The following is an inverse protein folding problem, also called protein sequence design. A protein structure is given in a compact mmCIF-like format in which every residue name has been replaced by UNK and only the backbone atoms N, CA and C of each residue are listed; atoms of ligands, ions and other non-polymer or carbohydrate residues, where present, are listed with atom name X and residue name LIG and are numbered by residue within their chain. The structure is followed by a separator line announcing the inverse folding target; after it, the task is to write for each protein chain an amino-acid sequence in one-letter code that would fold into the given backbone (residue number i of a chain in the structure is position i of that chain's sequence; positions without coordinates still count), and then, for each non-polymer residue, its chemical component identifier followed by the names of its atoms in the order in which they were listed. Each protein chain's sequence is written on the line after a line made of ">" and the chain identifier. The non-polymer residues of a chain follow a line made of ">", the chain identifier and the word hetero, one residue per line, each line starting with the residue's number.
data_IF_138434454759
#
_entry.id   IF_138434454759
#
_cell.length_a   1.000
_cell.length_b   1.000
_cell.length_c   1.000
_cell.angle_alpha   90.00
_cell.angle_beta   90.00
_cell.angle_gamma   90.00
#
_symmetry.space_group_name_H-M   'P 1'
#
loop_
_entity.id
_entity.type
_entity.pdbx_description
1 polymer ?
#
# COMPACT_ATOMS: atom_id res chain seq x y z
N UNK A 1 9.66 10.10 -19.18
CA UNK A 1 9.27 10.67 -18.23
C UNK A 1 8.80 9.16 -17.19
N UNK A 2 9.78 9.10 -16.94
CA UNK A 2 9.91 7.83 -16.31
C UNK A 2 9.92 7.69 -14.45
N UNK A 3 9.17 8.62 -13.55
CA UNK A 3 9.31 8.68 -12.17
C UNK A 3 9.24 7.28 -11.29
N UNK A 4 10.48 6.53 -11.63
CA UNK A 4 10.34 5.02 -10.87
C UNK A 4 11.72 5.49 -10.18
N UNK A 5 11.69 6.40 -9.13
CA UNK A 5 12.80 6.57 -8.02
C UNK A 5 12.86 7.51 -7.19
N UNK A 6 11.72 7.55 -6.03
CA UNK A 6 11.54 8.26 -4.75
C UNK A 6 11.37 6.90 -4.02
N UNK A 7 12.43 6.34 -3.36
CA UNK A 7 12.33 5.33 -2.22
C UNK A 7 12.31 5.46 -0.91
N UNK A 8 11.10 6.81 -0.55
CA UNK A 8 11.50 7.02 0.58
C UNK A 8 10.35 6.18 0.96
N UNK A 9 10.80 5.47 2.32
CA UNK A 9 9.29 4.83 2.56
C UNK A 9 8.43 5.88 3.47
N UNK A 10 7.38 5.54 2.65
CA UNK A 10 5.97 6.51 2.79
C UNK A 10 5.26 5.65 3.50
N UNK A 11 4.85 6.26 4.43
CA UNK A 11 3.89 4.81 5.33
C UNK A 11 2.63 5.71 4.80
N UNK A 12 1.98 5.01 4.11
CA UNK A 12 0.52 5.72 3.65
C UNK A 12 -0.71 4.94 4.02
N UNK A 13 -1.63 5.33 4.67
CA UNK A 13 -3.13 5.22 4.93
C UNK A 13 -3.56 4.25 4.25
N UNK A 14 -4.48 3.32 4.42
CA UNK A 14 -5.43 2.81 3.56
C UNK A 14 -6.26 3.80 2.76
N UNK A 15 -6.55 5.24 2.65
CA UNK A 15 -7.08 5.79 2.06
C UNK A 15 -6.25 6.16 0.67
N UNK A 16 -5.08 6.75 1.64
CA UNK A 16 -3.86 7.72 0.30
C UNK A 16 -3.23 5.97 -0.32
N UNK A 17 -3.00 5.53 0.08
CA UNK A 17 -2.71 3.88 -0.75
C UNK A 17 -3.78 3.51 -2.02
N UNK A 18 -5.03 3.73 -1.38
CA UNK A 18 -6.37 3.51 -2.27
C UNK A 18 -6.52 4.49 -3.62
N UNK A 19 -5.99 5.84 -3.19
CA UNK A 19 -5.98 7.02 -3.93
C UNK A 19 -4.87 6.72 -4.90
N UNK A 20 -3.70 6.67 -4.36
CA UNK A 20 -2.49 6.69 -4.86
C UNK A 20 -2.39 5.08 -6.27
N UNK A 21 -3.11 4.09 -5.71
CA UNK A 21 -3.15 2.72 -6.78
C UNK A 21 -4.68 3.12 -7.47
N UNK A 22 -5.66 4.17 -7.29
CA UNK A 22 -6.73 4.33 -7.86
C UNK A 22 -7.40 2.95 -7.91
N UNK A 23 -7.26 2.32 -6.64
CA UNK A 23 -8.17 0.68 -6.13
C UNK A 23 -9.25 1.36 -4.96
N UNK A 24 -10.53 0.84 -4.62
CA UNK A 24 -10.81 1.40 -3.91
C UNK A 24 -10.43 0.64 -2.39
N UNK A 25 -10.90 1.21 -1.55
CA UNK A 25 -10.44 0.65 -0.10
C UNK A 25 -10.92 -1.32 -0.01
N UNK A 26 -12.22 -1.32 -0.05
CA UNK A 26 -12.51 -2.79 -0.10
C UNK A 26 -11.19 -3.43 -0.95
N UNK A 27 -10.55 -3.40 -1.90
CA UNK A 27 -9.47 -3.98 -2.56
C UNK A 27 -8.44 -4.20 -1.58
N UNK A 28 -7.95 -3.08 -0.67
CA UNK A 28 -7.03 -3.26 0.44
C UNK A 28 -7.39 -3.87 1.29
N UNK A 29 -8.79 -3.85 1.56
CA UNK A 29 -9.14 -4.72 2.83
C UNK A 29 -8.88 -6.72 2.25
N UNK A 30 -9.41 -6.79 1.10
CA UNK A 30 -9.39 -7.97 0.64
C UNK A 30 -7.81 -8.20 0.86
N UNK A 31 -6.86 -7.50 0.47
CA UNK A 31 -5.57 -7.80 0.83
C UNK A 31 -4.58 -8.52 1.47
N UNK A 32 -5.34 -7.30 2.85
CA UNK A 32 -5.23 -8.06 4.09
C UNK A 32 -5.61 -9.64 4.87
N UNK A 33 -7.26 -9.41 4.14
CA UNK A 33 -7.05 -11.04 4.06
C UNK A 33 -6.74 -11.81 3.75
N UNK A 34 -6.53 -11.64 2.31
CA UNK A 34 -5.80 -12.56 1.66
C UNK A 34 -4.07 -12.60 1.73
N UNK A 35 -3.78 -11.81 2.75
CA UNK A 35 -2.37 -11.81 2.87
C UNK A 35 -1.79 -11.53 1.51
N UNK A 36 -2.39 -10.62 0.32
CA UNK A 36 -2.01 -10.78 -0.76
C UNK A 36 -1.70 -9.16 -1.05
N UNK A 37 -0.65 -8.30 -1.06
CA UNK A 37 -0.40 -7.19 -1.10
C UNK A 37 0.82 -6.39 -0.26
N UNK A 38 1.04 -5.09 -0.48
CA UNK A 38 1.94 -4.15 0.22
C UNK A 38 2.24 -4.90 1.55
N UNK A 39 3.22 -4.46 2.21
CA UNK A 39 3.71 -4.91 3.31
C UNK A 39 2.87 -3.97 4.59
N UNK A 40 1.80 -4.51 5.70
CA UNK A 40 1.43 -3.49 5.77
C UNK A 40 1.80 -3.00 7.44
N UNK A 41 1.80 -1.95 8.24
CA UNK A 41 2.31 -2.29 9.55
C UNK A 41 1.38 -1.84 10.63
N UNK A 42 0.66 -2.72 11.59
CA UNK A 42 -0.77 -2.23 12.60
C UNK A 42 0.62 -1.40 13.43
N UNK A 43 0.08 -0.37 13.67
CA UNK A 43 -0.17 0.44 14.62
C UNK A 43 -1.21 0.74 15.53
N UNK A 44 -1.09 -0.52 16.09
CA UNK A 44 -2.12 -0.43 17.20
C UNK A 44 -3.99 -0.17 16.50
N UNK A 45 -4.45 0.48 16.65
CA UNK A 45 -5.88 0.48 16.02
C UNK A 45 -5.60 1.48 14.56
N UNK A 46 -4.34 1.65 14.04
CA UNK A 46 -4.15 2.37 12.57
C UNK A 46 -3.35 1.43 11.85
N UNK A 47 -3.77 1.02 10.62
CA UNK A 47 -2.71 0.37 9.72
C UNK A 47 -1.79 1.05 8.75
N UNK A 48 -0.69 1.25 8.68
CA UNK A 48 -0.15 2.14 7.45
C UNK A 48 0.78 0.66 6.64
N UNK A 49 0.86 1.14 4.96
CA UNK A 49 1.55 0.55 4.50
C UNK A 49 2.52 0.89 3.73
N UNK A 50 3.70 0.25 3.68
CA UNK A 50 5.09 0.57 2.93
C UNK A 50 5.23 0.40 1.91
N UNK A 51 4.72 1.88 1.22
CA UNK A 51 5.07 1.47 -0.54
C UNK A 51 6.84 1.80 -0.98
N UNK A 52 7.48 1.60 0.04
CA UNK A 52 8.97 1.60 -0.14
C UNK A 52 9.53 0.39 -0.89
N UNK A 53 8.69 -0.96 -0.22
CA UNK A 53 9.49 -2.12 -0.40
C UNK A 53 8.76 -2.25 -2.02
N UNK A 54 9.71 -2.70 -2.73
CA UNK A 54 9.12 -3.18 -4.67
C UNK A 54 8.53 -4.23 -4.58
N UNK A 55 7.75 -5.02 -3.50
CA UNK A 55 6.98 -5.95 -3.58
C UNK A 55 5.39 -5.74 -4.36
N UNK A 56 5.08 -4.10 -4.41
CA UNK A 56 4.02 -3.74 -5.19
C UNK A 56 3.50 -5.07 -6.49
N UNK A 57 2.56 -5.87 -6.22
CA UNK A 57 1.92 -6.58 -7.31
C UNK A 57 1.81 -6.22 -8.97
N UNK A 58 2.35 -6.66 -10.01
CA UNK A 58 2.52 -6.27 -10.84
C UNK A 58 0.52 -6.08 -11.39
N UNK A 59 0.80 -4.68 -12.15
CA UNK A 59 -1.16 -3.99 -12.52
C UNK A 59 -1.59 -4.84 -13.22
#
# INVERSE_FOLDING_TARGET
>A
MDAMTLITSTFLTQQELAEMLRLPERTLEDWRLTHTGPPYLKLGRHVRYDIGDRRLPPR
#
